data_IF_510353329716
#
_entry.id   IF_510353329716
#
_cell.length_a   1.000
_cell.length_b   1.000
_cell.length_c   1.000
_cell.angle_alpha   90.00
_cell.angle_beta   90.00
_cell.angle_gamma   90.00
#
_symmetry.space_group_name_H-M   'P 1'
#
loop_
_entity.id
_entity.type
_entity.pdbx_description
1 polymer ?
#
# COMPACT_ATOMS: atom_id res chain seq x y z
N UNK A 1 -59.89 -2.27 -44.82
CA UNK A 1 -58.77 -2.00 -44.09
C UNK A 1 -57.76 -3.00 -43.69
N UNK A 2 -56.48 -3.39 -44.25
CA UNK A 2 -56.04 -4.34 -44.02
C UNK A 2 -55.30 -4.57 -42.40
N UNK A 3 -55.20 -5.75 -41.84
CA UNK A 3 -54.74 -5.98 -40.76
C UNK A 3 -52.87 -5.77 -40.88
N UNK A 4 -52.60 -4.59 -40.05
CA UNK A 4 -50.76 -4.19 -40.21
C UNK A 4 -50.44 -5.53 -39.01
N UNK A 5 -49.57 -6.07 -40.25
CA UNK A 5 -48.48 -6.78 -39.43
C UNK A 5 -47.63 -6.25 -38.64
N UNK A 6 -47.30 -7.00 -37.48
CA UNK A 6 -46.80 -6.34 -36.16
C UNK A 6 -45.33 -6.08 -36.65
N UNK A 7 -44.37 -4.81 -36.72
CA UNK A 7 -43.22 -4.55 -36.68
C UNK A 7 -42.46 -5.02 -36.00
N UNK A 8 -41.04 -5.26 -36.18
CA UNK A 8 -40.07 -5.88 -35.46
C UNK A 8 -39.80 -4.78 -34.32
N UNK A 9 -40.29 -3.16 -34.18
CA UNK A 9 -40.44 -2.94 -32.94
C UNK A 9 -41.81 -3.42 -31.87
N UNK A 10 -42.67 -3.86 -32.79
CA UNK A 10 -43.71 -3.86 -31.82
C UNK A 10 -43.93 -5.70 -31.02
N UNK A 11 -43.10 -6.51 -31.16
CA UNK A 11 -42.55 -7.67 -31.37
C UNK A 11 -41.14 -7.75 -30.18
N UNK A 12 -40.28 -6.35 -30.81
CA UNK A 12 -38.85 -6.33 -29.69
C UNK A 12 -39.50 -5.41 -28.27
N UNK A 13 -39.17 -5.56 -27.11
CA UNK A 13 -39.53 -4.60 -26.04
C UNK A 13 -37.95 -4.85 -25.78
N UNK A 14 -37.11 -3.81 -25.88
CA UNK A 14 -35.76 -3.62 -25.42
C UNK A 14 -35.41 -4.19 -24.21
N UNK A 15 -35.32 -5.26 -23.16
CA UNK A 15 -34.86 -5.38 -21.92
C UNK A 15 -33.43 -5.25 -22.02
N UNK A 16 -33.30 -4.49 -20.61
CA UNK A 16 -31.72 -4.72 -20.26
C UNK A 16 -30.87 -5.57 -20.31
N UNK A 17 -29.76 -5.65 -20.52
CA UNK A 17 -28.65 -6.97 -20.79
C UNK A 17 -28.52 -7.42 -19.50
N UNK A 18 -29.55 -8.56 -19.20
CA UNK A 18 -29.10 -9.26 -18.01
C UNK A 18 -27.98 -9.89 -17.56
N UNK A 19 -26.62 -9.90 -18.81
CA UNK A 19 -25.50 -10.21 -18.57
C UNK A 19 -24.35 -9.57 -18.38
N UNK A 20 -24.36 -8.12 -18.48
CA UNK A 20 -23.55 -6.96 -18.21
C UNK A 20 -24.27 -5.80 -17.21
N UNK A 21 -23.85 -5.95 -16.01
CA UNK A 21 -23.47 -4.76 -15.24
C UNK A 21 -21.92 -4.01 -15.50
N UNK A 22 -21.74 -3.11 -15.25
CA UNK A 22 -20.30 -2.38 -15.43
C UNK A 22 -20.77 -1.62 -13.84
N UNK A 23 -19.92 -2.56 -12.92
CA UNK A 23 -20.04 -1.79 -12.39
C UNK A 23 -18.19 -1.48 -12.48
N UNK A 24 -17.66 0.00 -11.97
CA UNK A 24 -16.47 0.15 -11.10
C UNK A 24 -15.63 0.02 -10.09
N UNK A 25 -15.89 -1.40 -10.02
CA UNK A 25 -14.97 -1.74 -8.98
C UNK A 25 -13.81 -1.94 -8.36
N UNK A 26 -12.75 -1.38 -7.50
CA UNK A 26 -11.18 -1.11 -7.92
C UNK A 26 -10.97 -2.79 -7.41
N UNK A 27 -10.05 -3.32 -7.81
CA UNK A 27 -9.37 -4.87 -7.47
C UNK A 27 -8.94 -4.66 -5.85
N UNK A 28 -9.48 -5.18 -5.09
CA UNK A 28 -9.16 -5.47 -4.03
C UNK A 28 -7.25 -5.55 -3.74
N UNK A 29 -6.38 -6.16 -4.40
CA UNK A 29 -5.30 -6.18 -4.89
C UNK A 29 -4.61 -4.71 -5.30
N UNK A 30 -5.06 -3.85 -5.74
CA UNK A 30 -4.64 -2.59 -5.60
C UNK A 30 -4.66 -1.93 -4.38
N UNK A 31 -5.30 -2.42 -3.41
CA UNK A 31 -5.12 -1.54 -1.86
C UNK A 31 -4.18 -2.66 -0.83
N UNK A 32 -2.97 -2.17 -0.45
CA UNK A 32 -1.47 -2.45 0.06
C UNK A 32 -1.76 -2.02 1.90
N UNK A 33 -2.67 -0.84 1.90
CA UNK A 33 -2.57 -0.63 3.31
C UNK A 33 -2.10 -2.04 4.60
N UNK A 34 -3.45 -3.58 4.10
CA UNK A 34 -2.99 -4.65 4.97
C UNK A 34 -2.08 -5.83 4.05
N UNK A 35 -1.57 -5.52 3.81
CA UNK A 35 -0.15 -6.29 3.33
C UNK A 35 1.03 -5.59 3.76
N UNK A 36 1.00 -4.19 4.25
CA UNK A 36 2.39 -3.49 4.87
C UNK A 36 2.08 -3.54 6.42
N UNK A 37 0.97 -3.53 6.66
CA UNK A 37 0.53 -3.32 7.88
C UNK A 37 -0.26 -4.72 8.47
N UNK A 38 0.28 -5.67 8.88
CA UNK A 38 -0.62 -6.56 9.42
C UNK A 38 -1.76 -5.93 10.57
N UNK A 39 -3.00 -6.71 10.36
CA UNK A 39 -4.21 -6.45 11.38
C UNK A 39 -4.37 -7.07 12.79
N UNK A 40 -4.09 -6.17 13.69
CA UNK A 40 -3.86 -6.09 15.00
C UNK A 40 -5.17 -5.81 15.89
N UNK A 41 -5.95 -7.53 16.10
CA UNK A 41 -7.32 -7.19 16.88
C UNK A 41 -6.90 -6.34 18.66
N UNK A 42 -7.25 -5.27 19.04
CA UNK A 42 -7.32 -4.65 19.96
C UNK A 42 -8.90 -4.75 20.95
N UNK A 43 -8.71 -4.95 22.29
CA UNK A 43 -9.55 -4.60 22.87
C UNK A 43 -10.55 -3.51 22.99
N UNK A 44 -10.00 -2.59 23.29
CA UNK A 44 -9.72 -0.92 23.92
C UNK A 44 -9.82 0.12 22.68
N UNK A 45 -10.66 1.04 22.41
CA UNK A 45 -10.73 1.76 21.28
C UNK A 45 -9.19 2.76 21.40
N UNK A 46 -8.97 2.60 22.45
CA UNK A 46 -7.69 4.06 22.37
C UNK A 46 -6.63 3.47 24.10
N UNK A 47 -5.35 2.97 23.62
CA UNK A 47 -5.01 2.29 24.97
C UNK A 47 -3.09 2.91 24.45
N UNK A 48 -2.27 2.68 25.31
CA UNK A 48 -0.79 2.41 25.32
C UNK A 48 -0.21 1.50 24.84
N UNK A 49 0.63 1.69 24.28
CA UNK A 49 1.32 0.67 23.61
C UNK A 49 2.92 0.28 24.28
N UNK A 50 3.97 -0.86 24.94
CA UNK A 50 5.01 -0.84 25.06
C UNK A 50 6.16 -0.60 24.17
N UNK A 51 7.18 0.13 24.01
CA UNK A 51 8.41 0.06 23.54
C UNK A 51 9.37 -0.31 24.33
N UNK A 52 10.21 -1.00 23.58
CA UNK A 52 11.64 -1.42 24.55
C UNK A 52 12.70 -0.50 23.50
N UNK A 53 13.50 0.29 24.29
CA UNK A 53 14.77 0.97 24.15
C UNK A 53 15.82 0.11 23.26
N UNK A 54 16.32 0.06 21.87
CA UNK A 54 16.48 -0.50 21.05
C UNK A 54 18.05 -0.50 21.34
N UNK A 55 18.99 0.43 21.98
CA UNK A 55 20.21 0.63 22.99
C UNK A 55 20.36 -0.43 23.61
N UNK A 56 19.65 -0.93 24.30
CA UNK A 56 19.65 -2.05 25.44
C UNK A 56 19.88 -3.16 24.62
N UNK A 57 19.18 -3.59 23.80
CA UNK A 57 19.21 -4.76 22.64
C UNK A 57 20.86 -4.50 22.24
N UNK A 58 21.18 -3.83 21.55
CA UNK A 58 21.91 -3.66 20.37
C UNK A 58 23.91 -3.30 21.26
N UNK A 59 23.60 -3.70 22.80
CA UNK A 59 24.93 -2.97 23.67
C UNK A 59 25.22 -4.84 24.47
N UNK A 60 26.66 -4.42 23.81
CA UNK A 60 27.84 -5.76 24.48
C UNK A 60 27.81 -5.15 25.59
N UNK A 61 27.69 -5.63 26.86
CA UNK A 61 27.49 -5.55 28.33
C UNK A 61 28.58 -6.87 29.14
N UNK A 62 28.80 -7.87 28.33
CA UNK A 62 29.32 -8.89 28.92
C UNK A 62 30.70 -8.43 29.48
N UNK A 63 31.29 -9.53 30.37
CA UNK A 63 32.68 -9.36 30.64
C UNK A 63 32.56 -10.12 30.94
N UNK A 64 34.74 -10.84 30.40
CA UNK A 64 34.85 -11.76 31.16
C UNK A 64 35.02 -12.09 32.63
N UNK A 65 34.25 -13.27 32.88
CA UNK A 65 34.21 -13.61 34.55
C UNK A 65 35.23 -14.17 35.20
N UNK A 66 35.90 -13.66 36.06
CA UNK A 66 36.70 -14.71 37.00
C UNK A 66 36.49 -15.82 38.00
N UNK A 67 36.91 -16.98 38.22
CA UNK A 67 36.36 -18.38 38.91
C UNK A 67 36.14 -17.55 39.96
N UNK A 68 34.47 -17.82 40.52
CA UNK A 68 34.03 -17.35 42.08
C UNK A 68 33.53 -16.21 42.18
N UNK A 69 33.56 -15.22 40.98
CA UNK A 69 32.57 -13.71 41.40
C UNK A 69 31.75 -14.23 40.24
N UNK A 70 30.74 -12.68 41.37
CA UNK A 70 29.24 -12.21 40.12
C UNK A 70 29.58 -11.81 38.60
N UNK A 71 28.48 -12.37 38.35
CA UNK A 71 28.65 -11.92 36.88
C UNK A 71 28.20 -10.73 36.49
N UNK A 72 29.02 -10.12 35.35
CA UNK A 72 28.29 -8.45 34.98
C UNK A 72 26.36 -8.39 35.11
N UNK A 73 25.63 -8.11 35.50
CA UNK A 73 24.58 -7.89 35.45
C UNK A 73 23.73 -6.36 34.32
N UNK A 74 22.97 -7.04 33.59
CA UNK A 74 22.53 -6.28 32.42
C UNK A 74 20.43 -5.98 33.00
N UNK A 75 20.11 -4.25 32.21
CA UNK A 75 18.66 -4.40 32.61
C UNK A 75 18.06 -3.05 31.50
N UNK A 76 16.92 -3.44 31.18
CA UNK A 76 16.33 -2.94 29.98
C UNK A 76 15.41 -2.32 30.29
N UNK A 77 15.11 -0.83 29.54
CA UNK A 77 14.40 0.13 29.82
C UNK A 77 13.02 -0.30 29.16
N UNK A 78 11.69 0.33 29.20
CA UNK A 78 10.42 0.00 28.55
C UNK A 78 9.76 1.41 28.59
N UNK A 79 9.54 1.62 27.75
CA UNK A 79 8.44 2.89 27.37
C UNK A 79 7.17 2.97 27.36
N UNK A 80 6.09 3.37 27.92
CA UNK A 80 4.81 3.70 27.29
C UNK A 80 4.43 4.69 26.71
N UNK A 81 5.67 5.49 26.00
CA UNK A 81 4.81 6.95 25.78
C UNK A 81 3.87 6.96 24.26
N UNK A 82 4.12 5.76 23.78
CA UNK A 82 3.32 5.18 22.47
C UNK A 82 1.83 5.03 22.87
N UNK A 83 0.74 5.57 22.43
CA UNK A 83 -0.69 5.47 22.14
C UNK A 83 -1.42 4.93 21.00
N UNK A 84 -2.04 4.35 20.86
CA UNK A 84 -2.93 4.17 19.56
C UNK A 84 -4.63 4.66 20.01
N UNK A 85 -5.47 5.42 18.78
CA UNK A 85 -7.19 5.23 18.61
C UNK A 85 -7.18 4.82 17.29
N UNK A 86 -8.63 4.35 17.69
CA UNK A 86 -9.21 3.74 16.49
C UNK A 86 -10.58 3.92 16.30
N UNK A 87 -10.16 5.61 15.85
CA UNK A 87 -11.79 5.92 15.39
C UNK A 87 -12.76 5.40 14.42
N UNK A 88 -13.64 5.32 15.07
CA UNK A 88 -15.34 5.12 14.21
C UNK A 88 -15.40 5.32 13.05
N UNK A 89 -15.37 4.73 11.75
CA UNK A 89 -15.75 5.13 9.91
C UNK A 89 -16.97 4.65 9.97
N UNK A 90 -17.99 5.30 9.65
CA UNK A 90 -19.30 4.62 8.93
C UNK A 90 -20.02 5.20 7.94
N UNK A 91 -20.48 4.54 6.86
CA UNK A 91 -21.21 4.38 5.58
C UNK A 91 -22.59 3.88 5.37
N UNK A 92 -23.31 4.72 5.41
CA UNK A 92 -24.76 3.79 5.18
C UNK A 92 -25.24 3.92 3.53
N UNK A 93 -25.87 2.98 3.05
CA UNK A 93 -26.66 3.30 1.51
C UNK A 93 -28.32 2.99 1.79
N UNK A 94 -29.21 3.77 1.78
CA UNK A 94 -30.57 3.41 1.93
C UNK A 94 -31.28 2.92 0.76
N UNK A 95 -31.98 1.75 1.26
CA UNK A 95 -32.37 1.45 -0.30
C UNK A 95 -34.01 1.15 0.54
N UNK A 96 -34.49 1.82 -0.81
CA UNK A 96 -36.09 1.47 -0.51
C UNK A 96 -36.75 0.56 -0.76
N UNK A 97 -37.60 -0.14 0.50
CA UNK A 97 -38.49 -1.40 -0.23
C UNK A 97 -39.03 -1.55 -1.06
N UNK A 98 -39.50 -0.36 -1.97
CA UNK A 98 -40.54 0.03 -3.45
C UNK A 98 -39.18 0.11 -4.17
N UNK A 99 -38.03 0.24 -4.04
CA UNK A 99 -36.66 0.12 -4.99
C UNK A 99 -36.46 -1.53 -5.41
N UNK A 100 -36.32 -1.69 -3.91
CA UNK A 100 -36.15 -3.51 -3.67
C UNK A 100 -37.41 -4.12 -4.24
N UNK A 101 -38.45 -3.51 -3.99
CA UNK A 101 -39.47 -4.70 -4.53
C UNK A 101 -40.04 -4.79 -6.62
N UNK A 102 -39.10 -3.20 -6.75
CA UNK A 102 -39.64 -3.08 -8.19
C UNK A 102 -38.40 -3.28 -9.36
N UNK A 103 -36.96 -3.70 -8.22
CA UNK A 103 -35.52 -4.39 -8.75
C UNK A 103 -35.71 -5.24 -9.92
N UNK A 104 -35.77 -5.20 -10.77
CA UNK A 104 -35.91 -6.28 -12.43
C UNK A 104 -33.93 -6.73 -12.09
N UNK A 105 -34.48 -8.41 -12.12
CA UNK A 105 -32.99 -8.97 -12.77
C UNK A 105 -32.19 -8.19 -13.86
N UNK A 106 -31.06 -8.11 -13.83
CA UNK A 106 -30.13 -8.50 -12.95
C UNK A 106 -29.57 -7.38 -11.78
N UNK A 107 -30.68 -6.82 -11.37
CA UNK A 107 -30.24 -5.30 -10.49
C UNK A 107 -30.49 -5.99 -9.24
N UNK A 108 -29.65 -5.97 -8.45
CA UNK A 108 -29.65 -6.29 -6.74
C UNK A 108 -28.90 -5.19 -5.73
N UNK A 109 -30.13 -4.32 -5.57
CA UNK A 109 -29.64 -3.08 -4.78
C UNK A 109 -29.07 -3.53 -3.72
N UNK A 110 -29.41 -4.38 -2.53
CA UNK A 110 -28.35 -4.76 -1.65
C UNK A 110 -27.24 -5.29 -1.63
N UNK A 111 -27.03 -5.92 -2.82
CA UNK A 111 -25.78 -6.68 -3.20
C UNK A 111 -24.58 -5.26 -3.53
N UNK A 112 -25.49 -4.77 -4.95
CA UNK A 112 -24.55 -3.47 -4.86
C UNK A 112 -24.50 -2.48 -4.20
N UNK A 113 -25.12 -2.38 -2.70
CA UNK A 113 -24.98 -1.20 -1.80
C UNK A 113 -23.76 -1.83 -0.68
N UNK A 114 -23.56 -3.40 -0.45
CA UNK A 114 -23.05 -3.68 0.15
C UNK A 114 -21.64 -4.07 -0.34
N UNK A 115 -21.47 -3.76 -1.88
CA UNK A 115 -19.81 -3.82 -2.38
C UNK A 115 -19.94 -2.74 -2.64
N UNK A 116 -20.81 -1.77 -2.63
CA UNK A 116 -19.97 -0.14 -2.84
C UNK A 116 -20.00 0.23 -1.42
N UNK A 117 -20.17 -0.07 -0.13
CA UNK A 117 -19.91 0.28 1.01
C UNK A 117 -18.41 -0.42 1.76
N UNK A 118 -18.13 -1.61 1.01
CA UNK A 118 -16.75 -2.64 1.28
C UNK A 118 -15.68 -1.58 0.07
N UNK A 119 -16.02 -1.40 -0.76
CA UNK A 119 -14.89 -0.35 -1.86
C UNK A 119 -14.73 0.75 -0.97
N UNK A 120 -16.09 2.01 -0.36
CA UNK A 120 -15.34 2.96 0.22
C UNK A 120 -14.68 2.88 1.44
N UNK A 121 -14.98 1.58 2.57
CA UNK A 121 -14.27 1.03 3.58
C UNK A 121 -13.01 0.67 2.99
N UNK A 122 -12.36 0.42 2.06
CA UNK A 122 -10.94 -0.23 1.76
C UNK A 122 -10.39 1.68 0.86
N UNK A 123 -11.28 2.34 0.39
CA UNK A 123 -10.99 3.63 0.10
C UNK A 123 -10.46 4.16 1.20
N UNK A 124 -11.38 4.63 2.27
CA UNK A 124 -10.73 5.14 3.42
C UNK A 124 -9.58 4.68 4.29
N UNK A 125 -9.49 3.21 3.93
CA UNK A 125 -8.15 2.46 5.07
C UNK A 125 -6.76 2.89 4.03
N UNK A 126 -6.46 2.76 2.54
CA UNK A 126 -5.72 3.51 2.24
C UNK A 126 -5.67 5.04 1.98
N UNK A 127 -6.51 6.02 2.22
CA UNK A 127 -6.01 6.99 2.59
C UNK A 127 -5.77 7.52 3.77
N UNK A 128 -6.21 6.96 4.56
CA UNK A 128 -5.72 6.84 5.80
C UNK A 128 -4.15 6.21 6.19
N UNK A 129 -3.68 5.29 5.31
CA UNK A 129 -2.05 4.45 5.37
C UNK A 129 -1.11 5.73 4.62
N UNK A 130 -1.81 6.04 3.43
CA UNK A 130 -1.26 7.46 2.67
C UNK A 130 -1.15 8.71 3.74
N UNK A 131 -1.76 8.95 4.55
CA UNK A 131 -1.64 10.75 5.25
C UNK A 131 -0.71 9.99 6.45
N UNK A 132 -1.11 8.43 7.35
CA UNK A 132 -0.66 8.25 8.13
C UNK A 132 1.25 8.05 8.11
N UNK A 133 1.60 7.68 7.06
CA UNK A 133 2.56 6.93 6.87
C UNK A 133 3.69 7.63 5.34
N UNK A 134 2.81 8.59 4.40
CA UNK A 134 3.67 8.99 3.66
C UNK A 134 3.69 10.83 3.85
N UNK A 135 3.50 11.42 4.77
CA UNK A 135 3.13 12.57 5.74
C UNK A 135 4.84 12.84 6.05
N UNK A 136 5.19 14.47 5.66
CA UNK A 136 7.04 14.73 6.26
C UNK A 136 6.68 15.03 7.78
N UNK A 137 8.38 14.55 8.02
CA UNK A 137 8.22 14.15 9.19
C UNK A 137 7.73 13.73 10.12
N UNK A 138 6.96 12.24 9.75
CA UNK A 138 6.88 11.01 10.41
C UNK A 138 7.76 10.08 10.66
N UNK A 139 8.75 10.26 9.43
CA UNK A 139 10.02 9.04 10.13
C UNK A 139 11.32 9.80 10.00
N UNK A 140 12.23 9.15 11.27
CA UNK A 140 13.47 9.82 11.25
C UNK A 140 14.22 10.28 10.16
N UNK A 141 14.10 8.78 9.21
CA UNK A 141 14.70 8.92 7.79
C UNK A 141 14.10 9.25 6.63
N UNK A 142 14.04 10.71 6.36
CA UNK A 142 13.13 10.93 5.34
C UNK A 142 14.23 11.37 3.99
N UNK A 143 13.93 11.25 2.67
CA UNK A 143 15.32 11.63 1.65
C UNK A 143 13.73 11.91 0.42
N UNK A 144 14.25 13.18 -0.33
CA UNK A 144 13.80 13.78 -1.47
C UNK A 144 14.06 13.56 -2.77
N UNK A 145 13.23 13.24 -3.81
CA UNK A 145 13.92 13.22 -4.42
C UNK A 145 14.23 14.30 -5.57
N UNK A 146 14.93 15.21 -6.02
CA UNK A 146 15.10 16.24 -6.73
C UNK A 146 15.33 15.92 -7.88
N UNK A 147 14.91 16.63 -9.03
CA UNK A 147 15.72 16.96 -10.58
C UNK A 147 16.84 17.81 -10.46
N UNK A 148 18.03 17.09 -11.15
CA UNK A 148 19.62 17.49 -11.16
C UNK A 148 20.42 16.56 -10.12
N UNK A 149 21.19 17.99 -9.53
CA UNK A 149 22.34 17.33 -8.84
C UNK A 149 21.50 17.02 -7.42
N UNK A 150 21.49 15.95 -6.43
CA UNK A 150 21.25 15.97 -5.31
C UNK A 150 22.44 16.63 -4.07
N UNK A 151 21.26 17.40 -3.14
CA UNK A 151 22.26 17.59 -1.94
C UNK A 151 22.01 16.32 -0.76
N UNK A 152 22.56 16.29 0.35
CA UNK A 152 22.82 15.63 1.52
C UNK A 152 21.04 15.69 2.16
N UNK A 153 20.66 14.15 2.18
CA UNK A 153 19.40 14.04 2.23
C UNK A 153 18.35 13.67 1.03
N UNK A 154 18.85 13.68 0.06
CA UNK A 154 18.26 13.90 -1.02
C UNK A 154 19.07 12.70 -2.50
N UNK A 155 18.10 12.17 -3.22
CA UNK A 155 18.17 11.51 -4.52
C UNK A 155 17.52 12.35 -5.51
N UNK A 156 18.64 11.26 -7.01
CA UNK A 156 17.96 11.82 -7.92
C UNK A 156 16.00 11.19 -8.22
N UNK A 157 15.55 11.73 -8.66
CA UNK A 157 14.19 11.38 -9.27
C UNK A 157 14.24 10.01 -9.89
N UNK A 158 13.58 9.58 -9.45
CA UNK A 158 13.72 7.53 -10.71
C UNK A 158 13.62 7.54 -11.95
N UNK A 159 12.49 8.79 -12.28
CA UNK A 159 11.96 9.27 -13.67
C UNK A 159 13.19 9.86 -14.34
N UNK A 160 14.55 10.35 -13.71
CA UNK A 160 15.82 10.67 -14.28
C UNK A 160 16.14 9.64 -15.09
N UNK A 161 17.14 9.36 -16.57
CA UNK A 161 17.73 8.38 -16.74
C UNK A 161 19.10 8.18 -16.27
N UNK A 162 19.53 9.52 -15.29
CA UNK A 162 20.78 9.62 -14.44
C UNK A 162 20.58 9.05 -13.64
N UNK A 163 19.43 8.50 -12.90
CA UNK A 163 18.95 8.40 -11.24
C UNK A 163 19.98 6.97 -10.77
N UNK A 164 19.56 6.24 -9.92
CA UNK A 164 20.89 5.16 -9.46
C UNK A 164 19.38 4.66 -8.41
N UNK A 165 18.18 4.08 -9.03
CA UNK A 165 17.32 3.77 -7.60
C UNK A 165 17.91 2.43 -7.09
N UNK A 166 18.63 1.56 -7.83
CA UNK A 166 19.15 0.17 -6.93
C UNK A 166 20.44 0.57 -6.00
N UNK A 167 20.99 1.75 -6.20
CA UNK A 167 22.04 2.10 -5.21
C UNK A 167 21.10 3.16 -3.86
N UNK A 168 20.17 3.78 -4.91
CA UNK A 168 19.47 4.63 -3.03
C UNK A 168 18.66 3.45 -2.59
N UNK A 169 18.16 2.24 -2.92
CA UNK A 169 17.22 1.07 -2.29
C UNK A 169 18.20 0.44 -1.60
N UNK A 170 19.59 0.38 -1.64
CA UNK A 170 20.35 -0.06 -1.19
C UNK A 170 21.05 0.28 0.16
N UNK A 171 20.84 1.73 -0.23
CA UNK A 171 21.86 2.76 1.19
C UNK A 171 20.73 3.00 2.22
N UNK A 172 19.76 3.26 1.61
CA UNK A 172 18.02 3.43 3.08
C UNK A 172 18.06 2.44 3.22
N UNK A 173 18.16 0.77 3.12
CA UNK A 173 18.46 -0.27 3.79
C UNK A 173 19.17 -0.44 4.34
N UNK A 174 20.59 -0.22 4.54
CA UNK A 174 21.94 0.12 5.05
C UNK A 174 21.22 0.97 6.24
N UNK A 175 20.97 1.85 5.74
CA UNK A 175 20.76 3.13 6.62
C UNK A 175 19.45 2.74 7.72
N UNK A 176 18.78 2.23 7.19
CA UNK A 176 17.50 1.60 8.17
C UNK A 176 18.08 0.45 9.21
N UNK A 177 18.50 -0.88 8.41
CA UNK A 177 19.17 -1.95 9.25
C UNK A 177 20.26 -1.32 10.55
N UNK A 178 21.40 -0.32 10.04
CA UNK A 178 21.98 0.66 11.06
C UNK A 178 21.18 0.85 12.39
N UNK A 179 20.13 1.40 11.75
CA UNK A 179 19.19 2.30 13.21
C UNK A 179 18.19 1.36 13.64
N UNK A 180 17.92 0.35 13.38
CA UNK A 180 16.85 -0.88 14.31
C UNK A 180 17.30 -1.86 13.52
N UNK A 181 18.59 -2.42 13.73
CA UNK A 181 19.49 -3.62 13.31
C UNK A 181 18.25 -4.77 12.64
N UNK A 182 16.83 -4.03 11.57
CA UNK A 182 16.57 -5.17 10.89
C UNK A 182 16.53 -4.70 9.80
N UNK A 183 16.79 -5.75 8.52
CA UNK A 183 16.67 -5.58 7.23
C UNK A 183 15.28 -4.99 6.83
N UNK A 184 15.11 -4.05 6.07
CA UNK A 184 14.09 -4.04 5.18
C UNK A 184 13.68 -5.12 4.19
N UNK A 185 12.41 -5.65 4.07
CA UNK A 185 11.81 -6.68 3.59
C UNK A 185 10.91 -6.52 2.57
N UNK A 186 10.15 -5.55 2.72
CA UNK A 186 9.04 -5.08 1.77
C UNK A 186 9.29 -3.34 0.97
N UNK A 187 8.57 -2.94 0.13
CA UNK A 187 8.77 -1.93 -0.25
C UNK A 187 7.33 -1.51 -0.69
N UNK A 188 6.75 -0.02 -0.78
CA UNK A 188 5.56 0.13 -1.28
C UNK A 188 5.70 1.49 -1.89
N UNK A 189 5.48 1.18 -3.47
CA UNK A 189 5.27 2.09 -4.60
C UNK A 189 4.03 2.91 -4.93
N UNK A 190 3.95 4.16 -4.98
CA UNK A 190 3.40 4.75 -5.98
C UNK A 190 2.94 4.20 -7.50
N UNK A 191 1.89 4.08 -8.09
CA UNK A 191 1.98 3.23 -9.53
C UNK A 191 3.49 4.31 -10.42
N UNK A 192 3.14 6.09 -10.16
CA UNK A 192 4.07 6.33 -11.37
C UNK A 192 5.37 6.17 -10.82
N UNK A 193 5.82 5.78 -9.84
CA UNK A 193 7.19 5.59 -9.34
C UNK A 193 7.45 4.10 -10.22
N UNK A 194 6.44 2.98 -9.86
CA UNK A 194 6.50 1.65 -10.22
C UNK A 194 7.05 1.81 -11.56
N UNK A 195 5.87 2.78 -12.55
CA UNK A 195 6.22 2.74 -13.93
C UNK A 195 7.32 3.35 -14.71
N UNK A 196 8.16 4.10 -13.97
CA UNK A 196 9.24 5.09 -13.98
C UNK A 196 10.25 3.77 -13.62
N UNK A 197 10.27 2.85 -12.89
CA UNK A 197 11.59 1.90 -12.44
C UNK A 197 11.46 1.22 -13.78
N UNK A 198 9.98 0.44 -14.24
CA UNK A 198 10.34 -0.49 -15.24
C UNK A 198 10.75 -0.03 -16.82
N UNK A 199 10.67 1.43 -16.67
CA UNK A 199 11.65 2.27 -17.93
C UNK A 199 12.99 2.46 -17.70
N UNK A 200 13.49 2.09 -16.40
CA UNK A 200 14.69 3.03 -16.27
C UNK A 200 16.10 1.94 -16.54
N UNK A 201 16.88 2.66 -17.09
CA UNK A 201 17.95 1.87 -18.17
C UNK A 201 18.84 1.07 -16.89
N UNK A 202 19.26 1.38 -16.03
CA UNK A 202 19.55 0.46 -15.14
C UNK A 202 18.97 -0.67 -14.83
N UNK A 203 17.82 -0.41 -15.07
CA UNK A 203 16.86 -1.40 -14.50
C UNK A 203 16.59 -2.40 -15.57
N UNK A 204 16.65 -2.16 -17.21
CA UNK A 204 16.73 -2.76 -18.26
C UNK A 204 17.59 -3.19 -18.11
N UNK A 205 18.79 -2.73 -18.15
CA UNK A 205 20.53 -3.04 -18.54
C UNK A 205 20.48 -4.22 -17.44
N UNK A 206 19.73 -4.23 -16.54
CA UNK A 206 20.39 -5.66 -15.54
C UNK A 206 19.31 -6.57 -15.55
N UNK A 207 18.09 -6.43 -16.44
CA UNK A 207 17.37 -7.51 -15.99
C UNK A 207 17.86 -8.51 -17.48
N UNK A 208 18.26 -7.75 -18.47
CA UNK A 208 19.29 -7.67 -19.98
C UNK A 208 20.16 -9.11 -19.90
N UNK A 209 21.24 -8.46 -18.97
CA UNK A 209 21.91 -9.33 -18.32
C UNK A 209 21.91 -10.48 -18.24
N UNK A 210 20.47 -10.57 -16.90
CA UNK A 210 20.51 -11.48 -16.46
C UNK A 210 19.66 -12.49 -16.91
N UNK A 211 19.33 -12.52 -18.28
CA UNK A 211 18.50 -13.49 -19.09
C UNK A 211 19.19 -14.48 -19.43
N UNK A 212 18.65 -16.16 -18.99
CA UNK A 212 18.79 -16.88 -20.10
C UNK A 212 17.62 -17.50 -20.94
N UNK A 213 17.46 -16.85 -22.05
CA UNK A 213 16.64 -16.96 -22.95
C UNK A 213 14.83 -17.04 -22.56
N UNK A 214 14.60 -16.14 -22.52
CA UNK A 214 12.80 -15.56 -22.56
C UNK A 214 12.44 -13.99 -22.62
N UNK A 215 11.42 -14.21 -23.41
CA UNK A 215 11.08 -12.57 -23.09
C UNK A 215 11.19 -11.32 -21.62
N UNK A 216 11.91 -10.66 -21.73
CA UNK A 216 12.63 -9.58 -20.61
C UNK A 216 11.06 -9.04 -20.03
N UNK A 217 10.23 -9.82 -19.87
CA UNK A 217 8.91 -9.13 -19.22
C UNK A 217 9.66 -8.54 -17.60
N UNK A 218 9.94 -7.54 -17.27
CA UNK A 218 10.41 -6.58 -16.07
C UNK A 218 9.01 -6.97 -14.79
N UNK A 219 9.07 -8.29 -14.41
CA UNK A 219 7.87 -8.32 -13.71
C UNK A 219 8.12 -7.91 -11.96
N UNK A 220 7.61 -7.36 -11.28
CA UNK A 220 7.07 -7.00 -9.65
C UNK A 220 8.03 -7.96 -9.31
N UNK A 221 8.61 -9.53 -9.72
CA UNK A 221 9.37 -10.26 -8.89
C UNK A 221 10.69 -10.07 -9.26
N UNK A 222 11.36 -9.80 -10.84
CA UNK A 222 12.29 -9.04 -10.96
C UNK A 222 12.91 -7.94 -10.40
N UNK A 223 11.75 -6.69 -10.05
CA UNK A 223 12.21 -5.53 -9.39
C UNK A 223 12.14 -5.91 -8.05
N UNK A 224 11.51 -7.25 -7.06
CA UNK A 224 11.76 -7.46 -5.56
C UNK A 224 13.34 -7.90 -5.48
N UNK A 225 13.81 -8.92 -6.49
CA UNK A 225 14.95 -9.36 -6.50
C UNK A 225 16.07 -8.47 -6.79
N UNK A 226 16.03 -7.58 -7.57
CA UNK A 226 17.36 -6.66 -7.84
C UNK A 226 17.07 -5.85 -6.64
N UNK A 227 15.95 -5.33 -6.00
CA UNK A 227 16.46 -4.85 -4.71
C UNK A 227 16.89 -5.80 -3.41
N UNK A 228 16.98 -6.80 -3.31
CA UNK A 228 17.20 -7.84 -2.76
C UNK A 228 15.75 -8.11 -1.42
N UNK A 229 14.49 -7.79 -1.63
CA UNK A 229 13.42 -7.60 -0.92
C UNK A 229 12.91 -8.93 -1.22
N UNK A 230 11.89 -8.92 -0.60
CA UNK A 230 10.65 -10.33 -0.42
C UNK A 230 9.75 -9.81 -1.23
N UNK A 231 8.85 -8.82 -0.76
CA UNK A 231 7.72 -8.14 -1.64
C UNK A 231 7.79 -6.73 -2.47
N UNK A 232 7.14 -6.04 -2.93
CA UNK A 232 7.50 -4.87 -3.89
C UNK A 232 5.62 -4.71 -3.92
N UNK A 233 4.90 -3.46 -3.20
CA UNK A 233 3.74 -3.38 -3.21
C UNK A 233 3.79 -2.34 -4.18
N UNK A 234 3.07 -2.23 -4.85
CA UNK A 234 1.93 -1.53 -5.69
C UNK A 234 1.21 -0.50 -5.84
N UNK A 235 0.97 0.49 -5.41
CA UNK A 235 -0.42 1.30 -4.76
C UNK A 235 -0.91 1.19 -6.37
N UNK A 236 -1.85 1.13 -6.74
CA UNK A 236 -3.23 0.80 -7.71
C UNK A 236 -3.97 1.18 -7.26
N UNK A 237 -4.31 1.59 -6.11
CA UNK A 237 -5.81 2.53 -6.02
C UNK A 237 -5.72 4.01 -6.34
N UNK A 238 -6.90 4.40 -6.82
CA UNK A 238 -7.87 5.52 -6.94
C UNK A 238 -8.25 6.31 -6.44
N UNK A 239 -8.34 7.57 -6.15
CA UNK A 239 -9.81 8.12 -5.51
C UNK A 239 -10.29 9.27 -6.54
N UNK A 240 -11.65 9.88 -6.03
CA UNK A 240 -12.03 10.85 -7.19
C UNK A 240 -12.04 11.74 -6.08
N UNK A 241 -11.26 12.60 -6.65
CA UNK A 241 -10.62 14.09 -5.62
C UNK A 241 -12.25 15.27 -6.10
N UNK A 242 -13.04 15.07 -6.92
CA UNK A 242 -14.24 15.83 -7.17
C UNK A 242 -15.60 16.21 -6.10
N UNK A 243 -15.59 16.83 -6.02
CA UNK A 243 -16.77 17.02 -5.00
C UNK A 243 -17.92 16.23 -5.66
N UNK A 244 -18.56 15.41 -4.62
CA UNK A 244 -20.27 14.71 -5.38
C UNK A 244 -20.93 15.68 -5.99
N UNK A 245 -21.45 15.27 -7.47
CA UNK A 245 -21.79 16.13 -8.26
C UNK A 245 -21.42 17.02 -9.23
N UNK A 246 -20.01 17.30 -8.97
CA UNK A 246 -18.85 17.95 -9.84
C UNK A 246 -18.55 16.54 -11.06
N UNK A 247 -17.61 16.99 -12.09
CA UNK A 247 -17.04 16.47 -13.28
C UNK A 247 -16.28 15.07 -12.48
N UNK A 248 -16.16 14.11 -12.68
CA UNK A 248 -14.76 13.53 -12.15
C UNK A 248 -13.98 13.64 -12.47
N UNK A 249 -12.72 13.83 -11.28
CA UNK A 249 -11.13 13.88 -11.38
C UNK A 249 -10.60 13.00 -10.30
N UNK A 250 -10.15 11.91 -11.38
CA UNK A 250 -9.16 10.72 -10.58
C UNK A 250 -7.85 10.66 -10.35
N UNK A 251 -7.20 10.58 -9.62
CA UNK A 251 -5.45 10.16 -9.15
C UNK A 251 -5.40 9.45 -8.15
N UNK A 252 -4.17 9.24 -8.11
CA UNK A 252 -3.56 7.65 -7.70
C UNK A 252 -3.82 7.94 -5.69
N UNK A 253 -3.71 7.49 -5.08
CA UNK A 253 -3.75 7.61 -3.56
C UNK A 253 -2.09 7.62 -3.16
N UNK A 254 -1.68 7.39 -3.54
CA UNK A 254 0.11 6.63 -3.80
C UNK A 254 0.83 7.70 -4.04
N UNK A 255 0.66 8.35 -4.66
CA UNK A 255 1.40 9.00 -5.08
C UNK A 255 2.69 9.31 -5.99
N UNK A 256 3.15 10.22 -5.67
CA UNK A 256 4.69 9.86 -6.34
C UNK A 256 5.62 9.86 -4.93
N UNK A 257 5.28 8.40 -3.94
CA UNK A 257 6.32 8.05 -3.08
C UNK A 257 6.77 6.89 -3.16
N UNK A 258 7.71 6.25 -2.62
CA UNK A 258 8.09 4.85 -2.25
C UNK A 258 8.46 4.89 -0.43
N UNK A 259 7.87 3.94 -0.42
CA UNK A 259 7.89 3.77 1.51
C UNK A 259 8.98 2.45 1.31
N UNK A 260 9.82 2.20 2.46
CA UNK A 260 10.63 0.75 2.66
C UNK A 260 10.41 0.59 4.09
N UNK A 261 10.18 -0.57 4.04
CA UNK A 261 9.72 -0.98 5.01
C UNK A 261 10.06 -2.64 5.84
N UNK A 262 10.64 -2.63 7.23
CA UNK A 262 10.67 -4.00 7.97
C UNK A 262 9.31 -4.31 8.29
N UNK A 263 7.89 -4.68 7.74
CA UNK A 263 6.87 -5.77 7.70
C UNK A 263 7.31 -7.24 8.58
N UNK A 264 6.80 -7.52 9.91
CA UNK A 264 7.23 -8.55 10.96
C UNK A 264 5.95 -9.35 10.02
N UNK A 265 6.76 -10.52 9.90
CA UNK A 265 5.53 -11.54 9.40
C UNK A 265 4.82 -12.03 10.45
N UNK A 266 4.81 -11.63 11.51
CA UNK A 266 3.52 -12.39 12.25
C UNK A 266 2.93 -10.94 12.83
N UNK A 267 2.07 -10.26 13.35
CA UNK A 267 1.83 -9.38 14.89
C UNK A 267 2.37 -9.88 15.52
N UNK A 268 3.27 -9.82 16.39
CA UNK A 268 4.05 -10.29 17.58
C UNK A 268 3.96 -9.01 18.39
N UNK A 269 4.51 -9.27 19.53
CA UNK A 269 4.68 -8.29 20.66
C UNK A 269 5.77 -8.43 20.91
N UNK A 270 7.23 -9.37 20.18
CA UNK A 270 8.14 -9.63 20.07
C UNK A 270 8.78 -9.90 18.75
#
# INVERSE_FOLDING_TARGET
MSFQLPGASDVHVDRPLTNISIAYIQKADGFVADRVFPRVPVSKQSDKYFEYDRGYWMRDEMKQRAPSTESAGMNYGISSDGSYSCDVWALHVDVADQVRSNADSPIAPDREAAELLAQQALLRKEKLFVSNFFGAGIWTSQLDGVAGAPAAGQFRRWDEAAATPIEDVRAAKRSVQTLTGFRPNKIVLGRAVYDALLDHPDIVGRVDRGQTNGSAVVMRQNVAALFELDDVLVMDAIENTAAEGAANSFSFIGGKHALLVYAAPAPSIL
#
